data_IF_628377690573
#
_entry.id   IF_628377690573
#
_cell.length_a   1.000
_cell.length_b   1.000
_cell.length_c   1.000
_cell.angle_alpha   90.00
_cell.angle_beta   90.00
_cell.angle_gamma   90.00
#
_symmetry.space_group_name_H-M   'P 1'
#
loop_
_entity.id
_entity.type
_entity.pdbx_description
1 polymer ?
#
# COMPACT_ATOMS: atom_id res chain seq x y z
N UNK A 1 -56.65 11.92 -19.40
CA UNK A 1 -55.95 10.78 -18.77
C UNK A 1 -55.08 10.67 -20.16
N UNK A 2 -53.75 11.30 -20.16
CA UNK A 2 -52.83 11.37 -20.74
C UNK A 2 -51.50 11.25 -19.82
N UNK A 3 -51.00 10.13 -19.51
CA UNK A 3 -50.04 9.93 -18.19
C UNK A 3 -48.65 10.21 -19.58
N UNK A 4 -47.83 10.89 -19.24
CA UNK A 4 -46.54 10.98 -20.48
C UNK A 4 -45.58 10.44 -19.60
N UNK A 5 -45.44 9.32 -19.58
CA UNK A 5 -43.78 8.28 -19.18
C UNK A 5 -43.27 8.94 -19.04
N UNK A 6 -42.54 9.20 -18.31
CA UNK A 6 -41.27 10.15 -17.61
C UNK A 6 -40.20 8.55 -18.02
N UNK A 7 -39.76 8.55 -18.98
CA UNK A 7 -38.03 7.25 -19.40
C UNK A 7 -37.14 8.12 -18.29
N UNK A 8 -36.64 7.15 -17.32
CA UNK A 8 -35.90 7.02 -16.42
C UNK A 8 -34.39 7.53 -17.37
N UNK A 9 -34.01 8.28 -16.15
CA UNK A 9 -32.24 9.25 -16.83
C UNK A 9 -31.74 8.12 -17.15
N UNK A 10 -31.37 8.33 -18.54
CA UNK A 10 -30.25 6.58 -18.86
C UNK A 10 -28.81 7.26 -18.27
N UNK A 11 -28.70 7.25 -16.96
CA UNK A 11 -27.17 6.98 -16.52
C UNK A 11 -26.37 5.78 -16.63
N UNK A 12 -25.40 6.06 -17.46
CA UNK A 12 -24.50 4.35 -17.32
C UNK A 12 -24.35 4.03 -18.60
N UNK A 13 -23.75 4.54 -19.83
CA UNK A 13 -22.82 4.44 -20.55
C UNK A 13 -21.28 4.68 -20.17
N UNK A 14 -20.91 3.66 -19.27
CA UNK A 14 -19.94 2.69 -18.75
C UNK A 14 -19.06 4.57 -18.97
N UNK A 15 -18.66 4.52 -16.94
CA UNK A 15 -17.99 5.82 -16.89
C UNK A 15 -16.58 5.96 -17.74
N UNK A 16 -15.82 4.88 -17.62
CA UNK A 16 -14.50 4.08 -18.61
C UNK A 16 -14.72 4.55 -20.11
N UNK A 17 -15.88 4.37 -21.27
CA UNK A 17 -15.86 4.86 -22.17
C UNK A 17 -16.03 6.01 -22.58
N UNK A 18 -16.87 7.03 -21.90
CA UNK A 18 -16.82 8.18 -21.26
C UNK A 18 -15.83 9.10 -21.26
N UNK A 19 -14.93 8.65 -20.23
CA UNK A 19 -13.71 9.16 -19.59
C UNK A 19 -12.85 8.96 -20.99
N UNK A 20 -12.69 7.87 -21.74
CA UNK A 20 -11.91 7.79 -23.15
C UNK A 20 -12.24 8.60 -24.31
N UNK A 21 -13.70 8.50 -24.50
CA UNK A 21 -14.21 9.81 -25.06
C UNK A 21 -14.36 11.21 -25.18
N UNK A 22 -14.36 11.53 -24.03
CA UNK A 22 -14.50 12.83 -23.66
C UNK A 22 -12.68 13.54 -23.65
N UNK A 23 -11.83 12.13 -23.46
CA UNK A 23 -9.84 12.52 -23.47
C UNK A 23 -9.66 12.73 -25.10
N UNK A 24 -10.99 11.76 -25.82
CA UNK A 24 -10.72 11.80 -27.12
C UNK A 24 -11.23 13.29 -27.53
N UNK A 25 -12.34 13.54 -27.18
CA UNK A 25 -13.47 15.03 -27.80
C UNK A 25 -12.82 16.29 -27.44
N UNK A 26 -12.25 16.01 -26.14
CA UNK A 26 -11.41 17.46 -25.76
C UNK A 26 -10.34 17.80 -26.37
N UNK A 27 -10.71 19.29 -27.22
CA UNK A 27 -10.03 19.78 -28.36
C UNK A 27 -8.54 20.56 -27.66
N UNK A 28 -8.57 20.75 -26.44
CA UNK A 28 -7.94 21.26 -25.40
C UNK A 28 -6.86 20.30 -24.51
N UNK A 29 -7.20 19.49 -24.66
CA UNK A 29 -5.89 17.96 -24.15
C UNK A 29 -5.00 17.51 -25.18
N UNK A 30 -5.56 18.28 -26.53
CA UNK A 30 -4.50 17.32 -27.60
C UNK A 30 -2.76 17.34 -27.90
N UNK A 31 -2.68 16.26 -26.96
CA UNK A 31 -1.37 16.28 -27.13
C UNK A 31 -0.48 16.29 -25.31
N UNK A 32 -1.62 15.85 -24.62
CA UNK A 32 -1.03 16.21 -23.17
C UNK A 32 -0.38 14.18 -22.92
N UNK A 33 -0.55 13.30 -24.01
CA UNK A 33 0.54 12.17 -23.77
C UNK A 33 1.64 12.02 -24.86
N UNK A 34 2.16 13.37 -25.64
CA UNK A 34 3.45 13.38 -26.02
C UNK A 34 4.50 14.61 -24.90
N UNK A 35 4.10 15.31 -23.97
CA UNK A 35 4.98 15.92 -22.95
C UNK A 35 4.74 15.37 -21.59
N UNK A 36 5.66 15.50 -21.21
CA UNK A 36 6.03 15.46 -19.64
C UNK A 36 5.01 15.53 -18.75
N UNK A 37 4.82 17.26 -18.86
CA UNK A 37 4.10 18.26 -18.25
C UNK A 37 2.99 17.88 -18.57
N UNK A 38 2.22 17.13 -19.67
CA UNK A 38 0.91 17.08 -20.49
C UNK A 38 0.70 15.67 -19.56
N UNK A 39 1.82 15.02 -19.25
CA UNK A 39 1.08 13.93 -18.04
C UNK A 39 1.26 13.99 -16.74
N UNK A 40 1.78 14.69 -16.14
CA UNK A 40 1.66 15.05 -15.01
C UNK A 40 1.07 15.63 -14.61
N UNK A 41 -0.16 16.63 -15.59
CA UNK A 41 -1.22 17.48 -15.35
C UNK A 41 -2.06 16.44 -15.69
N UNK A 42 -2.49 15.98 -16.43
CA UNK A 42 -3.31 14.69 -16.46
C UNK A 42 -3.54 13.90 -15.45
N UNK A 43 -2.42 12.97 -14.89
CA UNK A 43 -2.38 12.47 -13.46
C UNK A 43 -2.78 13.49 -11.92
N UNK A 44 -3.06 14.38 -11.83
CA UNK A 44 -3.52 15.44 -11.27
C UNK A 44 -4.58 16.15 -11.52
N UNK A 45 -4.99 15.73 -13.20
CA UNK A 45 -6.50 16.12 -13.21
C UNK A 45 -7.65 14.63 -12.87
N UNK A 46 -6.94 13.43 -13.39
CA UNK A 46 -7.55 12.34 -12.87
C UNK A 46 -7.69 11.73 -11.51
N UNK A 47 -6.58 12.46 -10.77
CA UNK A 47 -6.59 12.20 -8.85
C UNK A 47 -7.63 13.14 -8.56
N UNK A 48 -7.89 13.93 -9.32
CA UNK A 48 -9.20 15.20 -8.72
C UNK A 48 -10.32 14.13 -8.87
N UNK A 49 -10.65 14.14 -10.46
CA UNK A 49 -11.94 13.38 -10.69
C UNK A 49 -12.53 12.16 -10.22
N UNK A 50 -11.24 11.58 -9.65
CA UNK A 50 -11.89 10.37 -8.78
C UNK A 50 -11.30 10.45 -7.37
N UNK A 51 -11.85 11.60 -6.62
CA UNK A 51 -11.48 12.13 -5.11
C UNK A 51 -10.64 11.33 -4.30
N UNK A 52 -9.65 11.19 -4.80
CA UNK A 52 -8.56 10.61 -4.14
C UNK A 52 -8.55 10.85 -2.78
N UNK A 53 -8.97 11.90 -2.33
CA UNK A 53 -8.78 12.17 -0.53
C UNK A 53 -9.87 11.53 0.01
N UNK A 54 -11.12 11.22 -0.47
CA UNK A 54 -12.30 10.45 -0.43
C UNK A 54 -11.71 9.01 0.27
N UNK A 55 -11.28 8.64 -1.30
CA UNK A 55 -10.94 7.28 -1.48
C UNK A 55 -9.94 6.74 -0.22
N UNK A 56 -8.62 7.70 -0.10
CA UNK A 56 -7.28 7.57 0.72
C UNK A 56 -8.21 7.32 2.54
N UNK A 57 -9.49 8.39 2.75
CA UNK A 57 -9.81 8.50 4.29
C UNK A 57 -10.71 7.08 4.37
N UNK A 58 -11.50 6.40 3.08
CA UNK A 58 -11.87 5.04 3.42
C UNK A 58 -10.80 4.05 3.69
N UNK A 59 -9.96 3.55 3.08
CA UNK A 59 -8.82 3.01 3.03
C UNK A 59 -7.83 2.89 4.18
N UNK A 60 -7.69 4.56 4.72
CA UNK A 60 -6.93 4.85 6.17
C UNK A 60 -8.09 4.36 6.90
N UNK A 61 -9.28 4.08 7.03
CA UNK A 61 -10.23 3.70 8.18
C UNK A 61 -10.14 2.02 8.08
N UNK A 62 -10.06 1.68 6.83
CA UNK A 62 -9.91 0.06 6.80
C UNK A 62 -8.93 -0.52 7.79
N UNK A 63 -7.44 0.25 7.61
CA UNK A 63 -6.16 0.36 7.23
C UNK A 63 -6.31 0.19 8.73
N UNK A 64 -6.59 1.26 9.53
CA UNK A 64 -6.39 1.44 10.98
C UNK A 64 -7.24 -0.07 11.97
N UNK A 65 -8.57 -0.27 11.17
CA UNK A 65 -8.95 -1.91 11.71
C UNK A 65 -8.15 -3.19 11.42
N UNK A 66 -7.82 -2.99 10.44
CA UNK A 66 -6.64 -3.90 10.33
C UNK A 66 -5.02 -4.06 10.89
N UNK A 67 -4.94 -2.66 11.21
CA UNK A 67 -3.01 -2.78 11.77
C UNK A 67 -3.70 -3.24 12.70
N UNK A 68 -4.33 -3.72 13.61
CA UNK A 68 -4.20 -3.88 15.41
C UNK A 68 -3.92 -5.50 15.40
N UNK A 69 -4.86 -6.49 14.93
CA UNK A 69 -5.10 -7.75 14.61
C UNK A 69 -3.46 -8.42 13.62
N UNK A 70 -3.51 -7.20 12.53
CA UNK A 70 -2.05 -7.58 12.00
C UNK A 70 -0.94 -7.43 12.54
N UNK A 71 -0.43 -6.17 13.44
CA UNK A 71 0.71 -6.16 14.02
C UNK A 71 0.53 -6.79 15.17
N UNK A 72 -0.61 -7.50 15.58
CA UNK A 72 -0.53 -8.38 16.93
C UNK A 72 -0.17 -10.25 16.06
N UNK A 73 -0.38 -10.38 14.85
CA UNK A 73 -0.14 -11.83 14.43
C UNK A 73 1.37 -11.39 13.87
N UNK A 74 1.89 -10.32 13.58
CA UNK A 74 2.88 -10.33 12.72
C UNK A 74 3.97 -10.42 13.88
N UNK A 75 3.75 -10.04 15.43
CA UNK A 75 4.28 -9.85 16.78
C UNK A 75 4.77 -11.63 16.87
N UNK A 76 3.84 -11.89 17.50
CA UNK A 76 3.05 -14.00 18.11
C UNK A 76 4.43 -14.72 16.73
N UNK A 77 3.74 -14.72 15.30
CA UNK A 77 4.50 -14.77 14.39
C UNK A 77 5.88 -15.16 13.99
N UNK A 78 6.46 -13.72 14.46
CA UNK A 78 7.76 -13.45 14.39
C UNK A 78 8.50 -13.92 15.55
N UNK A 79 8.16 -14.02 16.94
CA UNK A 79 8.41 -14.55 17.95
C UNK A 79 8.61 -16.07 17.66
N UNK A 80 7.62 -16.75 17.06
CA UNK A 80 7.80 -18.28 16.76
C UNK A 80 8.96 -18.29 15.88
N UNK A 81 9.59 -17.61 14.95
CA UNK A 81 9.92 -18.04 13.86
C UNK A 81 11.68 -17.47 14.88
N UNK A 82 11.73 -16.57 15.27
CA UNK A 82 13.02 -15.83 16.29
C UNK A 82 13.39 -17.29 17.03
N UNK A 83 12.60 -17.64 17.55
CA UNK A 83 12.97 -19.00 18.45
C UNK A 83 13.23 -19.90 17.98
N UNK A 84 12.78 -20.44 17.12
CA UNK A 84 12.93 -21.57 16.18
C UNK A 84 14.26 -21.44 15.29
N UNK A 85 14.56 -20.45 15.22
CA UNK A 85 15.65 -19.87 14.57
C UNK A 85 17.00 -20.09 14.98
N UNK A 86 16.53 -19.28 16.07
CA UNK A 86 17.89 -18.78 16.89
C UNK A 86 18.25 -19.39 18.12
N UNK A 87 17.44 -20.66 18.08
CA UNK A 87 17.89 -21.42 19.82
C UNK A 87 17.76 -20.59 20.56
N UNK A 88 16.39 -19.63 20.81
CA UNK A 88 16.09 -18.86 21.76
C UNK A 88 16.36 -17.21 21.87
N UNK A 89 17.05 -16.92 21.16
CA UNK A 89 17.64 -15.68 21.01
C UNK A 89 16.36 -14.82 20.10
N UNK A 90 16.76 -13.52 20.96
CA UNK A 90 14.88 -13.14 20.90
C UNK A 90 15.18 -12.23 19.59
N UNK A 91 14.86 -12.18 18.26
CA UNK A 91 14.56 -11.11 17.48
C UNK A 91 14.02 -10.59 17.81
N UNK A 92 14.88 -9.03 17.88
CA UNK A 92 13.61 -7.85 18.53
C UNK A 92 12.52 -7.49 17.21
N UNK A 93 11.39 -7.80 17.24
CA UNK A 93 10.13 -7.54 16.84
C UNK A 93 9.80 -5.85 16.29
N UNK A 94 10.27 -5.14 17.02
CA UNK A 94 10.51 -3.88 17.12
C UNK A 94 11.12 -3.32 15.84
N UNK A 95 12.41 -3.57 15.89
CA UNK A 95 13.12 -3.63 14.29
C UNK A 95 12.76 -4.09 13.19
N UNK A 96 11.19 -4.43 13.09
CA UNK A 96 10.75 -4.73 11.65
C UNK A 96 9.56 -3.55 11.68
N UNK A 97 9.30 -3.82 12.92
CA UNK A 97 7.93 -2.71 12.74
C UNK A 97 8.78 -1.26 12.69
N UNK A 98 9.73 -0.71 12.70
CA UNK A 98 10.68 -0.13 12.52
C UNK A 98 10.98 0.48 11.11
N UNK A 99 10.42 -0.71 10.00
CA UNK A 99 11.18 -0.33 8.65
C UNK A 99 9.43 0.47 8.05
N UNK A 100 8.34 -0.22 8.36
CA UNK A 100 7.10 0.63 7.60
C UNK A 100 6.97 2.12 7.99
N UNK A 101 7.70 2.15 9.63
CA UNK A 101 7.34 3.45 10.10
C UNK A 101 8.33 4.40 9.55
N UNK A 102 8.17 6.15 9.66
CA UNK A 102 9.14 6.85 9.20
C UNK A 102 10.41 6.72 10.17
N UNK A 103 11.83 6.94 9.45
CA UNK A 103 12.35 7.44 10.65
C UNK A 103 12.30 8.08 11.70
N UNK A 104 12.49 7.60 13.03
CA UNK A 104 12.19 8.62 14.45
C UNK A 104 13.03 8.83 15.10
N UNK A 105 12.94 9.17 16.34
CA UNK A 105 13.93 9.38 17.63
C UNK A 105 13.30 8.28 18.50
N UNK A 106 14.15 7.14 18.43
CA UNK A 106 13.07 6.03 19.68
C UNK A 106 13.88 6.73 21.11
N UNK A 107 13.90 7.74 21.49
CA UNK A 107 14.27 8.03 23.05
C UNK A 107 12.96 8.23 23.50
N UNK A 108 13.36 7.36 25.20
CA UNK A 108 12.04 7.64 25.74
C UNK A 108 11.45 8.66 26.38
N UNK A 109 10.01 9.03 25.98
CA UNK A 109 9.35 9.86 25.96
C UNK A 109 9.30 11.05 25.26
N UNK A 110 10.22 11.06 23.77
CA UNK A 110 10.15 11.33 22.49
C UNK A 110 10.34 11.02 21.17
N UNK A 111 9.17 9.37 21.24
CA UNK A 111 9.13 8.57 20.84
C UNK A 111 7.56 8.83 20.44
N UNK A 112 7.27 9.60 19.29
CA UNK A 112 6.03 9.92 18.63
C UNK A 112 4.95 8.20 18.73
N UNK A 113 5.65 6.95 18.42
CA UNK A 113 4.82 5.90 18.38
C UNK A 113 5.15 5.34 19.48
N UNK A 114 5.90 5.33 20.87
CA UNK A 114 6.27 4.32 21.99
C UNK A 114 4.83 4.40 22.29
N UNK A 115 3.81 5.02 22.49
CA UNK A 115 2.50 4.48 23.07
C UNK A 115 2.04 3.32 22.41
N UNK A 116 2.02 3.03 21.25
CA UNK A 116 1.21 2.37 19.97
C UNK A 116 2.17 1.31 20.38
N UNK A 117 3.49 1.02 19.83
CA UNK A 117 4.53 -0.05 20.68
C UNK A 117 4.43 -0.44 21.77
N UNK A 118 4.20 0.10 22.95
CA UNK A 118 4.02 -0.29 24.70
C UNK A 118 2.41 -1.23 24.35
N UNK A 119 1.37 -0.50 23.67
CA UNK A 119 0.03 -0.86 23.43
C UNK A 119 0.43 -2.62 23.01
N UNK A 120 0.97 -2.28 21.81
CA UNK A 120 0.85 -3.71 21.06
C UNK A 120 2.65 -4.57 21.75
N UNK A 121 3.02 -4.27 22.39
CA UNK A 121 4.00 -5.10 23.34
C UNK A 121 3.41 -5.74 24.49
N UNK A 122 2.62 -4.94 25.21
CA UNK A 122 1.50 -5.61 26.53
C UNK A 122 0.65 -6.53 26.08
N UNK A 123 -0.04 -6.18 24.47
CA UNK A 123 -0.76 -7.50 24.31
C UNK A 123 0.09 -8.87 23.86
N UNK A 124 0.78 -8.76 23.42
CA UNK A 124 1.99 -9.52 22.96
C UNK A 124 2.74 -10.05 24.10
N UNK A 125 2.54 -9.84 25.13
CA UNK A 125 2.84 -10.22 26.21
C UNK A 125 2.00 -11.45 26.65
N UNK A 126 0.68 -11.27 26.95
CA UNK A 126 -0.18 -12.43 27.45
C UNK A 126 -0.71 -13.36 25.96
N UNK A 127 0.09 -13.64 24.93
CA UNK A 127 0.56 -14.36 24.53
C UNK A 127 -0.89 -16.09 24.19
N UNK A 128 -1.48 -16.54 25.37
CA UNK A 128 -1.70 -17.85 25.13
C UNK A 128 -3.48 -17.74 24.44
N UNK A 129 -3.77 -17.40 25.16
CA UNK A 129 -5.47 -16.53 24.79
C UNK A 129 -5.72 -15.84 24.09
N UNK A 130 -4.96 -14.82 23.35
CA UNK A 130 -5.31 -13.93 22.32
C UNK A 130 -4.86 -14.16 21.41
N UNK A 131 -4.18 -15.24 21.05
CA UNK A 131 -3.80 -15.97 20.02
C UNK A 131 -4.38 -16.43 19.00
N UNK A 132 -5.91 -17.03 20.04
CA UNK A 132 -7.12 -17.82 18.93
C UNK A 132 -7.66 -16.86 18.26
N UNK A 133 -7.81 -15.71 19.01
CA UNK A 133 -9.28 -14.19 18.60
C UNK A 133 -8.62 -13.89 17.67
N UNK A 134 -6.89 -13.74 17.88
CA UNK A 134 -5.85 -12.77 16.95
C UNK A 134 -6.11 -13.09 14.99
N UNK A 135 -5.92 -14.67 14.85
CA UNK A 135 -6.22 -15.24 13.57
C UNK A 135 -7.64 -14.68 12.71
N UNK A 136 -8.68 -14.87 13.40
CA UNK A 136 -9.92 -14.48 12.83
C UNK A 136 -10.59 -13.14 12.80
N UNK A 137 -9.94 -12.64 13.82
CA UNK A 137 -9.93 -11.05 13.61
C UNK A 137 -8.73 -10.34 12.06
N UNK A 138 -7.66 -10.93 12.36
CA UNK A 138 -7.08 -10.73 11.09
C UNK A 138 -7.50 -11.09 9.72
N UNK A 139 -8.01 -12.28 9.84
CA UNK A 139 -8.27 -12.91 8.41
C UNK A 139 -9.82 -11.65 7.99
N UNK A 140 -10.31 -11.67 8.90
CA UNK A 140 -11.95 -10.98 8.85
C UNK A 140 -11.56 -9.04 8.46
N UNK A 141 -10.16 -8.88 9.22
CA UNK A 141 -10.13 -7.44 9.15
C UNK A 141 -9.06 -7.27 7.82
N UNK A 142 -8.37 -7.80 7.41
CA UNK A 142 -7.58 -7.71 6.65
C UNK A 142 -8.21 -8.14 4.66
N UNK A 143 -9.10 -9.13 5.07
CA UNK A 143 -9.98 -9.05 3.59
C UNK A 143 -10.81 -7.88 3.63
N UNK A 144 -11.54 -6.78 4.65
CA UNK A 144 -12.07 -5.76 4.53
C UNK A 144 -10.90 -4.65 4.01
N UNK A 145 -9.96 -4.71 4.52
CA UNK A 145 -8.84 -3.78 3.67
C UNK A 145 -8.88 -3.97 2.35
N UNK A 146 -8.50 -5.35 1.75
CA UNK A 146 -8.30 -5.58 0.46
C UNK A 146 -9.43 -5.32 -0.23
N UNK A 147 -10.33 -5.22 0.04
CA UNK A 147 -11.59 -5.37 -0.19
C UNK A 147 -11.88 -3.72 -0.48
N UNK A 148 -11.00 -3.31 0.21
CA UNK A 148 -11.24 -0.96 -0.04
C UNK A 148 -10.08 -1.19 -1.01
N UNK A 149 -9.30 -1.51 -0.88
CA UNK A 149 -8.13 -1.56 -2.22
C UNK A 149 -8.65 -1.19 -3.30
N UNK A 150 -9.35 -3.14 -3.64
CA UNK A 150 -10.06 -3.17 -4.70
C UNK A 150 -10.51 -2.03 -5.32
N UNK A 151 -11.62 -1.66 -4.29
CA UNK A 151 -13.15 -1.10 -4.23
C UNK A 151 -12.69 0.14 -5.22
N UNK A 152 -11.34 0.76 -4.25
CA UNK A 152 -10.56 2.58 -5.00
C UNK A 152 -9.83 2.22 -5.83
N UNK A 153 -9.53 0.85 -6.73
CA UNK A 153 -8.52 0.33 -7.94
C UNK A 153 -9.43 0.63 -8.74
N UNK A 154 -10.66 -0.15 -8.77
CA UNK A 154 -11.79 -0.55 -9.57
C UNK A 154 -12.23 0.98 -10.02
N UNK A 155 -12.34 2.01 -8.96
CA UNK A 155 -12.90 3.15 -9.93
C UNK A 155 -11.66 3.78 -10.32
N UNK A 156 -10.49 4.30 -10.02
CA UNK A 156 -9.37 4.77 -10.27
C UNK A 156 -9.47 4.08 -11.89
N UNK A 157 -9.50 2.56 -12.09
CA UNK A 157 -9.17 2.07 -13.01
C UNK A 157 -10.61 1.75 -14.21
N UNK A 158 -11.37 3.03 -13.57
CA UNK A 158 -12.84 2.95 -14.32
C UNK A 158 -13.50 1.59 -14.74
N UNK A 159 -12.90 0.65 -14.31
CA UNK A 159 -13.84 -0.59 -14.08
C UNK A 159 -15.66 -0.41 -13.33
N UNK A 160 -16.22 -0.48 -14.79
CA UNK A 160 -17.60 -0.70 -14.43
C UNK A 160 -17.99 -1.95 -13.42
N UNK A 161 -18.45 -1.76 -12.05
CA UNK A 161 -18.94 -2.67 -11.15
C UNK A 161 -19.89 -3.26 -11.51
N UNK A 162 -20.41 -3.51 -12.95
CA UNK A 162 -21.86 -3.89 -13.12
C UNK A 162 -21.87 -5.62 -13.67
N UNK A 163 -22.06 -6.46 -12.57
CA UNK A 163 -22.18 -7.95 -12.50
C UNK A 163 -22.94 -7.60 -13.91
N UNK A 164 -21.87 -8.58 -14.90
CA UNK A 164 -22.92 -9.13 -16.21
C UNK A 164 -24.41 -9.66 -15.82
N UNK A 165 -25.00 -9.17 -16.67
CA UNK A 165 -26.96 -9.39 -16.71
C UNK A 165 -27.74 -10.37 -16.22
N UNK A 166 -26.18 -11.57 -16.20
CA UNK A 166 -26.64 -12.92 -16.13
C UNK A 166 -25.86 -13.82 -14.62
N UNK A 167 -25.02 -13.24 -14.36
CA UNK A 167 -24.17 -13.73 -13.09
C UNK A 167 -25.44 -13.67 -11.62
N UNK A 168 -25.67 -14.98 -11.15
CA UNK A 168 -25.67 -14.86 -9.99
C UNK A 168 -25.46 -13.63 -8.93
N UNK A 169 -25.81 -12.51 -7.98
CA UNK A 169 -25.50 -11.39 -7.21
C UNK A 169 -24.85 -12.34 -6.14
N UNK A 170 -25.00 -13.64 -5.45
CA UNK A 170 -23.93 -14.24 -4.95
C UNK A 170 -22.39 -14.89 -5.40
N UNK A 171 -22.68 -15.44 -6.48
CA UNK A 171 -21.17 -16.01 -7.23
C UNK A 171 -20.27 -14.66 -7.44
N UNK A 172 -20.88 -13.38 -7.84
CA UNK A 172 -20.00 -12.24 -7.36
C UNK A 172 -19.16 -12.04 -6.81
N UNK A 173 -20.37 -11.68 -5.71
CA UNK A 173 -19.56 -11.37 -3.81
C UNK A 173 -18.64 -12.64 -3.84
N UNK A 174 -18.96 -13.55 -3.59
CA UNK A 174 -17.78 -14.85 -3.52
C UNK A 174 -16.60 -14.91 -4.07
N UNK A 175 -16.76 -14.44 -5.48
CA UNK A 175 -15.68 -14.23 -6.41
C UNK A 175 -14.30 -13.32 -5.69
N UNK A 176 -15.31 -11.73 -5.51
CA UNK A 176 -14.56 -11.38 -4.80
C UNK A 176 -14.00 -11.01 -3.61
N UNK A 177 -14.74 -11.70 -2.58
CA UNK A 177 -14.45 -12.53 -1.39
C UNK A 177 -13.07 -13.22 -1.82
N UNK A 178 -13.11 -13.82 -2.43
CA UNK A 178 -12.06 -14.95 -2.66
C UNK A 178 -10.59 -14.46 -3.17
N UNK A 179 -10.94 -13.17 -4.27
CA UNK A 179 -9.82 -12.31 -4.58
C UNK A 179 -8.76 -11.57 -3.22
N UNK A 180 -9.77 -11.01 -2.59
CA UNK A 180 -9.39 -10.08 -1.61
C UNK A 180 -8.70 -11.07 -0.90
N UNK A 181 -9.03 -12.66 -0.37
CA UNK A 181 -8.75 -13.54 0.30
C UNK A 181 -7.00 -13.84 0.22
N UNK A 182 -6.80 -14.26 -1.32
CA UNK A 182 -5.74 -14.49 -2.26
C UNK A 182 -4.73 -13.21 -2.22
N UNK A 183 -5.26 -11.90 -2.01
CA UNK A 183 -4.73 -10.95 -1.59
C UNK A 183 -3.56 -10.70 -0.49
N UNK A 184 -4.52 -10.95 0.59
CA UNK A 184 -4.00 -11.32 2.19
C UNK A 184 -2.95 -12.13 2.10
N UNK A 185 -2.99 -13.45 1.35
CA UNK A 185 -1.77 -14.54 1.70
C UNK A 185 -0.50 -14.39 0.54
N UNK A 186 -1.27 -13.57 -0.76
CA UNK A 186 0.05 -12.91 -1.47
C UNK A 186 1.28 -11.92 -0.29
N UNK A 187 0.49 -11.04 0.14
CA UNK A 187 1.18 -10.35 1.07
C UNK A 187 1.85 -10.94 2.48
N UNK A 188 1.09 -11.95 2.69
CA UNK A 188 1.57 -12.62 3.86
C UNK A 188 2.93 -12.99 3.60
N UNK A 189 2.62 -14.28 2.37
CA UNK A 189 3.96 -14.74 1.90
C UNK A 189 4.97 -13.99 1.74
N UNK A 190 5.17 -12.80 1.10
CA UNK A 190 5.62 -12.05 0.22
C UNK A 190 6.38 -11.18 1.58
N UNK A 191 6.08 -11.07 2.48
CA UNK A 191 6.24 -10.65 4.01
C UNK A 191 7.65 -11.47 4.90
N UNK A 192 6.75 -12.79 4.74
CA UNK A 192 7.55 -14.30 5.64
C UNK A 192 9.08 -14.15 4.43
N UNK A 193 8.77 -14.36 3.07
CA UNK A 193 9.28 -14.60 2.04
C UNK A 193 10.86 -13.30 2.65
N UNK A 194 10.26 -11.73 2.60
CA UNK A 194 11.19 -10.72 2.58
C UNK A 194 11.81 -10.92 4.15
N UNK A 195 11.22 -11.74 5.06
CA UNK A 195 12.18 -11.43 6.50
C UNK A 195 13.05 -12.46 6.78
N UNK A 196 12.76 -13.58 6.00
CA UNK A 196 13.82 -14.87 5.33
C UNK A 196 14.85 -14.29 4.72
N UNK A 197 14.85 -13.19 4.05
CA UNK A 197 15.93 -13.12 3.15
C UNK A 197 16.84 -11.85 3.82
N UNK A 198 15.66 -11.13 4.63
CA UNK A 198 16.57 -9.77 5.45
C UNK A 198 17.50 -10.38 6.55
N UNK A 199 16.57 -11.60 7.19
CA UNK A 199 17.85 -12.05 8.08
C UNK A 199 18.72 -13.38 8.24
N UNK A 200 18.81 -13.82 6.58
CA UNK A 200 19.21 -14.81 6.14
C UNK A 200 20.64 -13.70 5.81
N UNK A 201 20.44 -12.37 5.00
CA UNK A 201 21.41 -11.46 4.95
C UNK A 201 22.33 -11.42 6.38
N UNK A 202 21.59 -10.93 7.10
CA UNK A 202 21.77 -10.31 8.22
C UNK A 202 23.06 -11.60 9.14
N UNK A 203 22.65 -13.07 9.01
CA UNK A 203 23.32 -13.92 9.24
C UNK A 203 24.93 -14.11 8.78
N UNK A 204 24.59 -13.91 7.25
CA UNK A 204 25.83 -13.82 6.51
C UNK A 204 26.50 -13.01 6.61
N UNK A 205 26.47 -11.42 7.21
CA UNK A 205 27.05 -10.75 7.30
C UNK A 205 27.92 -11.26 8.81
N UNK A 206 27.19 -11.65 9.74
CA UNK A 206 27.86 -11.94 11.03
C UNK A 206 28.73 -13.00 10.78
N UNK A 207 28.66 -13.71 10.22
CA UNK A 207 29.51 -14.95 10.14
C UNK A 207 30.99 -14.83 9.12
N UNK A 208 30.35 -13.73 7.97
CA UNK A 208 31.28 -12.62 7.44
C UNK A 208 31.95 -12.00 8.54
N UNK A 209 31.95 -11.20 9.05
CA UNK A 209 32.56 -10.33 9.99
C UNK A 209 33.51 -11.34 10.84
N UNK A 210 32.86 -12.18 11.27
CA UNK A 210 34.03 -13.15 12.30
C UNK A 210 35.33 -13.82 11.62
N UNK A 211 35.09 -13.61 10.31
CA UNK A 211 36.07 -14.44 9.73
C UNK A 211 37.00 -13.71 9.17
N UNK A 212 37.05 -12.55 8.92
CA UNK A 212 38.03 -11.96 8.00
C UNK A 212 38.09 -9.79 8.06
N UNK A 213 38.51 -9.53 9.68
CA UNK A 213 38.04 -8.16 10.15
C UNK A 213 38.32 -7.35 8.98
N UNK A 214 39.65 -7.49 8.29
CA UNK A 214 40.26 -6.06 6.96
C UNK A 214 38.85 -6.26 5.95
N UNK A 215 38.20 -6.96 5.83
CA UNK A 215 37.17 -6.73 5.04
C UNK A 215 35.72 -6.58 5.59
N UNK A 216 35.85 -6.04 6.84
CA UNK A 216 34.51 -5.88 7.72
C UNK A 216 33.58 -4.76 6.79
N UNK A 217 34.35 -4.10 6.79
CA UNK A 217 34.24 -2.60 6.40
C UNK A 217 33.38 -2.92 4.50
N UNK A 218 33.72 -4.05 4.26
CA UNK A 218 33.22 -4.03 2.63
C UNK A 218 32.11 -5.14 2.56
N UNK A 219 31.94 -5.90 3.85
CA UNK A 219 30.74 -6.61 3.99
C UNK A 219 29.71 -6.20 4.89
N UNK A 220 29.65 -5.52 5.59
CA UNK A 220 28.96 -4.07 6.25
C UNK A 220 28.44 -3.26 5.16
N UNK A 221 29.35 -2.65 4.43
CA UNK A 221 28.60 -1.67 3.66
C UNK A 221 27.87 -2.24 2.10
N UNK A 222 28.72 -3.40 1.56
CA UNK A 222 27.27 -3.99 0.84
C UNK A 222 26.16 -4.57 1.33
N UNK A 223 26.45 -4.92 2.56
CA UNK A 223 25.38 -5.46 3.57
C UNK A 223 24.25 -4.21 4.07
N UNK A 224 24.83 -3.30 3.79
CA UNK A 224 23.88 -1.95 4.06
C UNK A 224 23.18 -2.03 3.07
N UNK A 225 23.92 -1.33 2.08
CA UNK A 225 23.44 -1.17 0.16
C UNK A 225 22.23 -2.89 -0.21
N UNK A 226 22.72 -3.62 0.11
CA UNK A 226 21.68 -5.12 -0.37
C UNK A 226 20.40 -4.91 0.49
N UNK A 227 20.51 -4.79 2.08
CA UNK A 227 19.36 -4.49 2.46
C UNK A 227 18.77 -3.58 2.12
N UNK A 228 19.08 -2.23 1.76
CA UNK A 228 18.20 -1.01 1.37
C UNK A 228 17.45 -1.55 0.19
N UNK A 229 18.51 -2.52 -1.00
CA UNK A 229 18.02 -2.67 -2.09
C UNK A 229 16.58 -3.75 -2.36
N UNK A 230 17.11 -4.52 -1.07
CA UNK A 230 16.10 -5.41 -0.79
C UNK A 230 14.59 -5.24 -0.29
N UNK A 231 14.65 -4.24 0.55
CA UNK A 231 13.79 -3.23 0.80
C UNK A 231 13.18 -2.57 -0.22
N UNK A 232 13.54 -1.73 -0.84
CA UNK A 232 13.15 -1.40 -2.00
C UNK A 232 12.18 -3.00 -2.99
N UNK A 233 12.94 -3.72 -3.26
CA UNK A 233 12.66 -4.26 -3.83
C UNK A 233 11.32 -4.97 -3.75
N UNK A 234 11.17 -5.26 -2.16
CA UNK A 234 10.02 -5.84 -1.48
C UNK A 234 8.78 -4.80 -1.94
N UNK A 235 9.28 -3.21 -1.40
CA UNK A 235 8.19 -2.40 -2.01
C UNK A 235 7.77 -2.08 -3.40
N UNK A 236 8.37 -2.61 -4.16
CA UNK A 236 8.38 -2.09 -5.33
C UNK A 236 7.37 -3.61 -5.52
N UNK A 237 7.41 -5.09 -5.22
CA UNK A 237 7.08 -5.98 -5.53
C UNK A 237 5.03 -5.87 -4.88
N UNK A 238 5.04 -5.67 -3.32
CA UNK A 238 4.26 -5.61 -2.91
C UNK A 238 2.91 -4.40 -3.69
N UNK A 239 3.38 -3.08 -4.18
CA UNK A 239 2.71 -2.59 -4.78
C UNK A 239 2.24 -3.38 -6.43
N UNK A 240 3.27 -3.71 -6.77
CA UNK A 240 3.12 -4.04 -7.96
C UNK A 240 1.94 -5.54 -7.63
N UNK A 241 2.47 -6.40 -7.11
CA UNK A 241 1.17 -7.27 -6.79
C UNK A 241 0.05 -6.63 -6.49
N UNK A 242 -0.70 -5.39 -5.91
CA UNK A 242 -1.52 -5.10 -5.50
C UNK A 242 -2.14 -4.24 -6.69
N UNK A 243 -1.55 -3.35 -7.57
CA UNK A 243 -1.91 -2.54 -8.89
C UNK A 243 -2.53 -3.90 -9.88
N UNK A 244 -1.43 -5.05 -10.19
CA UNK A 244 -1.93 -5.98 -10.75
C UNK A 244 -3.42 -7.07 -10.83
N UNK A 245 -3.17 -7.44 -9.88
CA UNK A 245 -4.27 -8.25 -9.01
C UNK A 245 -5.35 -7.79 -7.89
N UNK A 246 -5.26 -7.18 -7.16
CA UNK A 246 -6.38 -6.50 -6.44
C UNK A 246 -7.38 -6.05 -7.40
N UNK A 247 -7.49 -4.87 -8.39
CA UNK A 247 -8.34 -5.00 -9.11
C UNK A 247 -9.22 -5.85 -9.68
N UNK A 248 -10.21 -5.79 -10.68
CA UNK A 248 -11.02 -6.65 -11.56
C UNK A 248 -10.19 -6.39 -13.08
N UNK A 249 -9.98 -5.35 -13.45
CA UNK A 249 -9.04 -4.96 -14.62
C UNK A 249 -7.66 -5.59 -14.52
N UNK A 250 -7.17 -6.40 -14.68
CA UNK A 250 -5.46 -6.44 -15.22
C UNK A 250 -4.60 -5.73 -15.94
N UNK A 251 -3.83 -4.65 -15.28
CA UNK A 251 -3.34 -3.74 -15.88
C UNK A 251 -1.93 -4.75 -16.74
N UNK A 252 -1.44 -4.50 -17.78
CA UNK A 252 -0.32 -4.73 -18.36
C UNK A 252 0.76 -4.94 -17.50
N UNK A 253 1.64 -6.18 -17.17
CA UNK A 253 2.86 -6.21 -16.70
C UNK A 253 3.74 -5.03 -16.21
N UNK A 254 4.35 -4.53 -17.29
CA UNK A 254 5.15 -3.03 -17.62
C UNK A 254 4.05 -2.41 -16.88
N UNK A 255 2.95 -2.09 -17.26
CA UNK A 255 2.56 -0.52 -16.79
C UNK A 255 2.18 -1.05 -15.35
N UNK A 256 1.73 -2.05 -14.45
CA UNK A 256 1.82 -1.98 -13.50
C UNK A 256 3.46 -2.12 -12.76
N UNK A 257 4.32 -2.17 -13.36
CA UNK A 257 5.66 -2.55 -12.79
C UNK A 257 5.90 -0.90 -12.74
N UNK A 258 5.53 -0.13 -13.48
CA UNK A 258 6.16 1.43 -13.60
C UNK A 258 5.54 1.89 -12.32
N UNK A 259 4.40 1.94 -12.39
CA UNK A 259 3.32 2.37 -11.29
C UNK A 259 3.74 1.68 -10.06
N UNK A 260 3.88 0.68 -9.78
CA UNK A 260 4.39 0.34 -8.80
C UNK A 260 5.93 0.70 -8.14
N UNK A 261 6.86 0.85 -8.97
CA UNK A 261 8.13 1.78 -8.91
C UNK A 261 8.17 3.09 -8.52
N UNK A 262 7.27 4.02 -8.88
CA UNK A 262 6.75 5.05 -8.98
C UNK A 262 6.35 5.28 -7.28
N UNK A 263 5.23 4.45 -6.97
CA UNK A 263 4.79 4.29 -5.95
C UNK A 263 5.83 3.43 -4.90
N UNK A 264 7.04 3.25 -5.03
CA UNK A 264 8.25 2.49 -4.12
C UNK A 264 8.80 3.83 -3.95
N UNK A 265 9.44 4.37 -4.50
CA UNK A 265 9.95 5.91 -5.18
C UNK A 265 9.19 7.20 -3.91
N UNK A 266 8.30 7.38 -4.42
CA UNK A 266 6.97 7.96 -3.68
C UNK A 266 7.19 7.78 -2.35
N UNK A 267 6.80 6.35 -1.90
CA UNK A 267 6.98 5.69 -0.39
C UNK A 267 8.01 6.21 0.61
N UNK A 268 9.07 5.86 -0.26
CA UNK A 268 10.52 6.66 -0.15
C UNK A 268 10.41 7.74 0.87
N UNK A 269 10.02 8.85 -0.49
CA UNK A 269 10.03 9.87 -0.05
C UNK A 269 9.36 10.83 0.92
N UNK A 270 8.15 10.03 1.12
CA UNK A 270 6.86 10.26 1.74
C UNK A 270 7.32 9.63 3.65
N UNK A 271 8.39 8.69 3.55
CA UNK A 271 8.67 8.37 4.64
C UNK A 271 10.13 9.50 5.12
N UNK A 272 10.48 10.04 4.36
CA UNK A 272 11.65 11.15 4.61
C UNK A 272 11.11 12.31 5.35
N UNK A 273 10.14 12.36 4.49
CA UNK A 273 9.09 13.97 4.42
C UNK A 273 8.04 13.82 6.06
N UNK A 274 7.55 12.59 6.41
CA UNK A 274 7.13 12.26 7.55
C UNK A 274 7.86 12.21 8.40
N UNK A 275 9.22 11.45 8.58
CA UNK A 275 10.02 11.91 9.50
C UNK A 275 10.64 12.68 9.93
N UNK A 276 10.89 14.07 8.59
CA UNK A 276 11.29 15.99 8.67
C UNK A 276 10.18 16.29 9.57
N UNK A 277 8.74 15.68 8.66
CA UNK A 277 7.33 16.56 9.95
C UNK A 277 7.44 15.90 11.63
N UNK A 278 7.74 15.12 12.00
CA UNK A 278 7.77 14.48 13.01
C UNK A 278 8.95 15.27 14.12
N UNK A 279 10.31 15.03 13.47
CA UNK A 279 10.88 15.86 14.10
C UNK A 279 11.20 17.51 14.57
N UNK A 280 10.14 17.94 13.41
CA UNK A 280 9.75 19.56 13.70
C UNK A 280 8.49 19.41 14.64
N UNK A 281 7.84 18.62 14.28
CA UNK A 281 6.60 18.81 15.46
C UNK A 281 6.67 17.92 16.64
N UNK A 282 7.45 16.97 16.73
CA UNK A 282 7.12 16.44 18.27
C UNK A 282 7.97 17.08 19.45
N UNK A 283 8.64 17.98 18.95
CA UNK A 283 8.82 18.98 19.80
C UNK A 283 8.03 20.38 19.81
N UNK A 284 6.94 20.27 19.79
CA UNK A 284 6.00 20.81 19.67
C UNK A 284 5.02 20.34 20.75
N UNK A 285 5.15 19.03 21.56
CA UNK A 285 4.74 17.98 22.01
C UNK A 285 4.16 18.76 23.47
N UNK A 286 4.71 20.11 23.76
CA UNK A 286 4.81 20.80 24.94
C UNK A 286 3.04 21.48 24.94
N UNK A 287 2.67 21.58 23.86
CA UNK A 287 1.58 22.53 23.60
C UNK A 287 0.13 21.87 22.85
N UNK A 288 -0.18 20.20 22.91
CA UNK A 288 -0.84 19.56 22.38
C UNK A 288 -1.20 18.37 24.03
N UNK A 289 -1.72 18.87 24.47
CA UNK A 289 -2.10 18.77 26.23
C UNK A 289 -2.54 16.88 26.06
N UNK A 290 -1.87 16.24 26.46
CA UNK A 290 -1.65 14.37 26.56
C UNK A 290 -0.72 14.32 25.32
N UNK A 291 0.62 14.08 25.73
CA UNK A 291 1.42 13.12 24.57
C UNK A 291 0.81 12.07 24.24
N UNK A 292 -0.36 11.33 24.55
CA UNK A 292 -0.77 10.31 23.93
C UNK A 292 -1.98 10.22 22.73
N UNK A 293 -2.40 11.15 22.71
CA UNK A 293 -3.88 11.65 21.46
C UNK A 293 -2.94 12.05 20.19
N UNK A 294 -1.73 12.93 20.50
CA UNK A 294 -0.90 12.88 19.37
C UNK A 294 -0.36 12.12 18.88
N UNK A 295 0.12 11.03 19.64
CA UNK A 295 1.02 9.45 18.99
C UNK A 295 -0.30 9.04 17.82
N UNK A 296 -1.18 8.76 18.83
CA UNK A 296 -2.71 8.23 17.43
C UNK A 296 -3.01 8.91 16.67
N UNK A 297 -3.15 10.49 16.67
CA UNK A 297 -3.40 11.11 15.28
C UNK A 297 -2.30 11.38 14.51
N UNK A 298 -0.91 11.49 14.28
CA UNK A 298 0.33 11.15 14.03
C UNK A 298 0.16 9.78 13.31
N UNK A 299 -0.73 9.08 13.95
CA UNK A 299 -0.47 7.36 13.09
C UNK A 299 -1.31 7.00 12.21
N UNK A 300 -2.73 7.39 12.85
CA UNK A 300 -3.78 8.22 11.18
C UNK A 300 -3.16 8.67 9.79
N UNK A 301 -2.47 10.10 10.80
CA UNK A 301 -1.86 11.17 9.12
C UNK A 301 -1.07 9.81 8.58
N UNK A 302 -0.23 9.25 8.80
CA UNK A 302 0.48 8.81 8.62
C UNK A 302 0.23 7.53 7.50
N UNK A 303 -0.98 6.46 7.76
CA UNK A 303 -1.68 5.90 7.17
C UNK A 303 -2.20 6.51 6.31
N UNK A 304 -3.00 7.67 6.27
CA UNK A 304 -3.79 8.32 5.22
C UNK A 304 -2.68 9.17 4.40
N UNK A 305 -1.58 9.74 4.64
CA UNK A 305 -0.69 9.67 3.80
C UNK A 305 0.05 8.47 2.82
N UNK A 306 0.03 7.25 3.45
CA UNK A 306 0.73 5.99 3.02
C UNK A 306 -0.24 5.58 1.78
N UNK A 307 -2.23 6.24 1.82
CA UNK A 307 -2.50 5.82 1.71
C UNK A 307 -2.83 6.41 0.19
N UNK A 308 -2.81 7.60 0.06
CA UNK A 308 -2.79 8.59 -0.96
C UNK A 308 -1.57 8.76 -1.88
N UNK A 309 -0.13 7.76 -1.18
CA UNK A 309 0.86 7.63 -2.11
C UNK A 309 0.34 6.46 -2.83
N UNK A 310 -0.06 5.82 -2.33
CA UNK A 310 -1.08 4.73 -2.61
C UNK A 310 -1.75 4.60 -3.91
N UNK A 311 -2.18 5.37 -4.11
CA UNK A 311 -3.71 5.45 -4.58
C UNK A 311 -2.96 6.71 -5.85
N UNK A 312 -2.26 7.42 -5.66
CA UNK A 312 -1.40 8.11 -6.58
C UNK A 312 -0.50 7.76 -7.58
N UNK A 313 0.05 6.67 -7.16
CA UNK A 313 0.47 5.24 -7.91
C UNK A 313 -0.10 4.66 -9.02
N UNK A 314 -1.35 4.22 -8.39
CA UNK A 314 -2.85 3.60 -8.82
C UNK A 314 -2.71 4.70 -10.42
N UNK A 315 -3.18 5.71 -9.92
CA UNK A 315 -3.94 6.93 -10.90
C UNK A 315 -2.57 6.88 -12.11
N UNK A 316 -1.05 7.06 -11.30
CA UNK A 316 -0.06 7.24 -12.25
C UNK A 316 -0.14 5.56 -13.67
N UNK A 317 -0.27 4.74 -13.08
CA UNK A 317 -0.18 3.30 -13.93
C UNK A 317 -1.61 3.52 -14.62
N UNK A 318 -2.24 3.59 -14.56
CA UNK A 318 -3.61 3.95 -15.06
C UNK A 318 -3.47 4.94 -16.70
N UNK A 319 -3.63 5.86 -15.70
CA UNK A 319 -2.98 7.40 -17.04
C UNK A 319 -1.73 6.84 -18.30
N UNK A 320 -0.57 5.71 -17.81
CA UNK A 320 0.23 5.22 -18.54
C UNK A 320 -0.28 4.09 -19.24
N UNK A 321 -1.28 3.32 -18.94
CA UNK A 321 -2.03 2.67 -19.90
C UNK A 321 -3.19 3.31 -20.92
N UNK A 322 -3.38 4.32 -20.18
CA UNK A 322 -4.73 4.97 -21.06
C UNK A 322 -3.15 5.91 -22.45
N UNK A 323 -2.09 6.41 -22.37
CA UNK A 323 -1.17 6.96 -23.03
C UNK A 323 -1.05 5.56 -23.62
N UNK A 324 -0.30 4.52 -23.49
CA UNK A 324 -0.09 3.29 -24.54
C UNK A 324 -1.27 2.95 -25.22
N UNK A 325 -2.31 3.04 -24.80
CA UNK A 325 -3.19 2.71 -25.76
C UNK A 325 -3.49 3.80 -26.87
N UNK A 326 -3.47 4.86 -26.61
CA UNK A 326 -3.54 6.19 -27.70
C UNK A 326 -2.52 6.11 -28.73
N UNK A 327 -1.51 5.51 -28.33
CA UNK A 327 -0.13 5.51 -29.18
C UNK A 327 -0.37 3.80 -30.37
N UNK A 328 -1.03 3.15 -29.74
CA UNK A 328 -0.87 2.25 -30.42
C UNK A 328 -2.60 2.19 -31.37
N UNK A 329 -3.68 2.96 -30.84
CA UNK A 329 -4.57 3.08 -31.87
C UNK A 329 -4.00 4.16 -32.89
N UNK A 330 -3.06 5.04 -32.78
CA UNK A 330 -2.57 5.48 -33.60
C UNK A 330 -1.81 5.16 -35.01
N UNK A 331 -1.56 4.27 -34.50
CA UNK A 331 0.14 3.39 -35.64
C UNK A 331 -0.85 2.24 -36.79
N UNK A 332 -2.57 1.96 -35.61
CA UNK A 332 -3.22 1.41 -36.69
C UNK A 332 -4.49 1.92 -37.76
N UNK A 333 -4.58 3.50 -37.67
CA UNK A 333 -5.07 4.51 -37.75
C UNK A 333 -4.12 5.60 -39.18
N UNK A 334 -2.77 4.98 -39.23
CA UNK A 334 -1.58 6.17 -39.50
C UNK A 334 -1.35 5.04 -40.64
N UNK A 335 -1.94 5.24 -42.27
CA UNK A 335 -2.20 4.96 -43.77
C UNK A 335 -0.94 4.08 -44.36
#
# INVERSE_FOLDING_TARGET
>A
PGGGARSPPGLGRSRGAARLSATLTDRRTGGWHRTPAGFIRRTLQAADEDNLPFLASALTFDALLAAVPLVLLLLIGLTHLAQTLTNGTTVDAASLFHRFFPPHTSAPGRDPFDLIERILAGIAANRGEISLYAIPAFVWFSTRLFGGVRTALNDIYDVSARPPPRQHFVVSLVLAKVRDIIMVILVVVLFVANTLLTTGLALVQAAGAERVPEFAFFVSTLGRVLGEVLAFSFSVSLFYFTYRYASLRRLPWRTALLGATFTALLFEVAKRLYGLYLANFASVEGQLGDANIGAAVLFVLWVYYTAMVFLLGGVVAETWELRNMLQRRRLTLAP
#
